data_IF_266102152834
#
_entry.id   IF_266102152834
#
_cell.length_a   1.000
_cell.length_b   1.000
_cell.length_c   1.000
_cell.angle_alpha   90.00
_cell.angle_beta   90.00
_cell.angle_gamma   90.00
#
_symmetry.space_group_name_H-M   'P 1'
#
loop_
_entity.id
_entity.type
_entity.pdbx_description
1 polymer ?
#
# COMPACT_ATOMS: atom_id res chain seq x y z
N UNK A 1 -15.37 -47.67 10.92
CA UNK A 1 -16.30 -46.08 10.61
C UNK A 1 -15.28 -45.27 10.49
N UNK A 2 -15.06 -44.52 9.62
CA UNK A 2 -14.33 -43.73 9.39
C UNK A 2 -14.46 -42.03 9.79
N UNK A 3 -14.07 -41.49 10.99
CA UNK A 3 -13.92 -39.60 11.62
C UNK A 3 -13.34 -38.86 10.93
N UNK A 4 -15.03 -38.44 10.57
CA UNK A 4 -14.41 -36.74 9.54
C UNK A 4 -13.84 -35.81 10.61
N UNK A 5 -12.52 -35.23 10.02
CA UNK A 5 -11.60 -34.52 11.25
C UNK A 5 -12.32 -33.44 10.22
N UNK A 6 -12.56 -32.27 11.63
CA UNK A 6 -12.98 -31.30 11.44
C UNK A 6 -12.04 -30.23 11.90
N UNK A 7 -11.77 -29.59 10.63
CA UNK A 7 -10.31 -28.47 10.08
C UNK A 7 -11.25 -27.06 10.30
N UNK A 8 -11.33 -26.22 11.69
CA UNK A 8 -11.68 -25.39 11.68
C UNK A 8 -10.41 -24.35 11.67
N UNK A 9 -10.81 -23.42 10.37
CA UNK A 9 -9.66 -22.16 10.56
C UNK A 9 -10.47 -21.10 11.19
N UNK A 10 -9.57 -20.26 12.06
CA UNK A 10 -9.43 -19.13 12.59
C UNK A 10 -10.04 -18.17 11.99
N UNK A 11 -11.20 -17.79 12.31
CA UNK A 11 -11.58 -16.79 11.21
C UNK A 11 -12.67 -15.31 12.71
N UNK A 12 -12.11 -14.25 12.52
CA UNK A 12 -13.08 -12.89 13.10
C UNK A 12 -14.19 -12.64 12.47
N UNK A 13 -15.41 -13.20 12.88
CA UNK A 13 -16.34 -12.83 11.54
C UNK A 13 -16.64 -12.99 10.39
N UNK A 14 -15.91 -12.10 9.06
CA UNK A 14 -15.79 -12.68 8.32
C UNK A 14 -14.58 -12.22 7.12
N UNK A 15 -13.25 -11.94 8.26
CA UNK A 15 -11.77 -12.34 7.65
C UNK A 15 -11.55 -13.60 8.23
N UNK A 16 -11.10 -13.88 7.13
CA UNK A 16 -9.93 -15.19 7.54
C UNK A 16 -8.33 -15.22 6.97
N UNK A 17 -7.47 -15.70 7.56
CA UNK A 17 -6.11 -15.46 6.67
C UNK A 17 -5.97 -15.65 5.28
N UNK A 18 -6.57 -16.85 4.79
CA UNK A 18 -6.98 -17.02 3.90
C UNK A 18 -7.22 -16.25 2.80
N UNK A 19 -8.72 -15.22 2.88
CA UNK A 19 -9.21 -14.67 2.77
C UNK A 19 -8.61 -13.22 2.58
N UNK A 20 -7.70 -13.01 3.52
CA UNK A 20 -7.21 -11.86 3.01
C UNK A 20 -6.06 -12.11 2.53
N UNK A 21 -4.79 -13.32 2.36
CA UNK A 21 -4.48 -13.32 1.10
C UNK A 21 -4.95 -13.68 -0.11
N UNK A 22 -6.34 -13.86 -0.44
CA UNK A 22 -6.57 -13.61 -1.16
C UNK A 22 -6.92 -12.31 -1.82
N UNK A 23 -7.60 -11.29 -0.87
CA UNK A 23 -7.82 -10.35 -1.47
C UNK A 23 -7.13 -9.20 -1.61
N UNK A 24 -5.32 -9.36 -0.69
CA UNK A 24 -4.27 -8.78 -0.97
C UNK A 24 -3.85 -8.35 -2.24
N UNK A 25 -4.02 -9.22 -3.40
CA UNK A 25 -3.38 -8.50 -4.87
C UNK A 25 -4.71 -7.34 -5.24
N UNK A 26 -5.65 -7.24 -4.80
CA UNK A 26 -6.62 -6.35 -5.27
C UNK A 26 -6.50 -5.12 -3.94
N UNK A 27 -6.21 -5.17 -2.83
CA UNK A 27 -6.12 -4.15 -2.25
C UNK A 27 -4.81 -3.69 -2.62
N UNK A 28 -3.96 -4.10 -2.93
CA UNK A 28 -2.41 -3.29 -3.04
C UNK A 28 -2.93 -2.53 -4.53
N UNK A 29 -3.87 -3.47 -5.92
CA UNK A 29 -3.84 -2.10 -7.02
C UNK A 29 -4.38 -0.97 -6.35
N UNK A 30 -5.26 -1.09 -5.19
CA UNK A 30 -6.12 0.12 -4.96
C UNK A 30 -5.22 0.59 -3.95
N UNK A 31 -4.03 0.74 -3.43
CA UNK A 31 -3.62 1.01 -2.20
C UNK A 31 -1.94 1.71 -3.48
N UNK A 32 -2.44 1.13 -4.79
CA UNK A 32 -1.35 2.30 -5.88
C UNK A 32 -2.15 2.84 -6.04
N UNK A 33 -3.15 2.67 -6.67
CA UNK A 33 -4.58 3.79 -7.23
C UNK A 33 -4.52 4.87 -6.13
N UNK A 34 -4.97 4.65 -4.91
CA UNK A 34 -5.31 5.90 -3.61
C UNK A 34 -3.55 6.24 -3.42
N UNK A 35 -2.74 5.70 -3.01
CA UNK A 35 -1.39 6.32 -3.08
C UNK A 35 -1.02 7.38 -3.88
N UNK A 36 -0.96 6.88 -5.24
CA UNK A 36 -0.55 7.73 -6.34
C UNK A 36 -1.63 9.28 -6.45
N UNK A 37 -2.96 8.92 -6.37
CA UNK A 37 -3.84 10.18 -6.16
C UNK A 37 -3.29 11.32 -4.93
N UNK A 38 -3.22 10.46 -3.66
CA UNK A 38 -2.37 11.29 -2.30
C UNK A 38 -1.23 12.10 -3.08
N UNK A 39 -0.04 11.37 -3.79
CA UNK A 39 1.01 11.96 -4.70
C UNK A 39 1.17 12.69 -5.06
N UNK A 40 -0.42 12.76 -6.01
CA UNK A 40 -0.74 13.81 -7.14
C UNK A 40 -1.11 15.36 -6.08
N UNK A 41 -2.09 15.01 -5.54
CA UNK A 41 -2.94 15.61 -4.89
C UNK A 41 -2.08 16.76 -3.64
N UNK A 42 -1.36 15.97 -2.98
CA UNK A 42 -0.25 16.23 -2.16
C UNK A 42 1.22 16.60 -2.92
N UNK A 43 1.20 17.32 -3.84
CA UNK A 43 2.41 17.50 -4.15
C UNK A 43 2.95 18.87 -3.90
N UNK A 44 2.09 19.83 -3.20
CA UNK A 44 2.70 20.98 -2.61
C UNK A 44 2.94 20.88 -1.43
N UNK A 45 3.18 19.64 -0.81
CA UNK A 45 3.43 19.27 0.51
C UNK A 45 5.01 19.54 0.29
N UNK A 46 5.78 20.17 1.49
CA UNK A 46 7.23 19.81 1.32
C UNK A 46 7.26 18.39 1.58
N UNK A 47 7.08 17.67 3.12
CA UNK A 47 7.40 16.39 3.20
C UNK A 47 7.32 14.81 2.41
N UNK A 48 6.31 15.20 1.38
CA UNK A 48 5.91 14.21 0.23
C UNK A 48 7.24 14.49 -0.81
N UNK A 49 7.78 15.69 -1.32
CA UNK A 49 8.26 15.74 -2.25
C UNK A 49 9.33 15.62 -1.54
N UNK A 50 9.99 16.13 -0.34
CA UNK A 50 11.31 15.58 -0.15
C UNK A 50 11.46 13.65 0.36
N UNK A 51 10.52 13.52 0.70
CA UNK A 51 10.55 11.82 1.70
C UNK A 51 10.22 10.60 0.07
N UNK A 52 9.58 11.16 -0.48
CA UNK A 52 8.88 10.05 -1.87
C UNK A 52 9.10 10.68 -3.04
N UNK A 53 8.70 12.08 -3.63
CA UNK A 53 9.10 12.43 -5.18
C UNK A 53 10.60 12.27 -5.34
N UNK A 54 11.08 13.08 -4.86
CA UNK A 54 12.99 13.34 -5.31
C UNK A 54 13.09 12.00 -5.16
N UNK A 55 12.64 11.06 -4.47
CA UNK A 55 13.77 9.83 -4.43
C UNK A 55 13.14 8.96 -6.31
N UNK A 56 12.28 9.30 -6.86
CA UNK A 56 11.81 8.81 -8.36
C UNK A 56 13.17 8.98 -8.81
N UNK A 57 13.93 7.80 -9.54
CA UNK A 57 15.44 7.67 -10.48
C UNK A 57 15.18 9.20 -11.22
N UNK A 58 13.89 8.65 -12.11
CA UNK A 58 14.03 9.59 -13.46
C UNK A 58 13.49 10.92 -13.73
N UNK A 59 12.65 11.10 -12.23
CA UNK A 59 11.75 12.31 -12.49
C UNK A 59 12.08 13.25 -11.09
N UNK A 60 12.70 12.70 -9.84
CA UNK A 60 13.03 13.38 -8.60
C UNK A 60 14.03 14.75 -8.89
N UNK A 61 14.43 14.73 -9.56
CA UNK A 61 15.48 15.93 -9.88
C UNK A 61 14.31 17.54 -10.26
N UNK A 62 13.25 16.56 -10.36
CA UNK A 62 12.14 18.04 -11.07
C UNK A 62 11.43 18.22 -9.19
N UNK A 63 11.33 17.71 -8.25
CA UNK A 63 11.11 17.69 -7.14
C UNK A 63 12.01 18.47 -6.07
N UNK A 64 13.26 18.46 -6.63
CA UNK A 64 14.56 18.62 -5.60
C UNK A 64 14.33 20.34 -4.91
N UNK A 65 13.82 19.38 -3.23
CA UNK A 65 13.39 20.42 -2.48
C UNK A 65 15.43 21.02 -2.47
N UNK A 66 15.72 22.17 -2.22
CA UNK A 66 16.73 22.77 -2.12
C UNK A 66 16.73 22.37 -0.71
N UNK A 67 17.77 21.69 -0.04
CA UNK A 67 18.20 21.21 1.25
C UNK A 67 18.87 22.57 1.48
N UNK A 68 18.03 23.45 2.28
CA UNK A 68 18.93 24.42 3.16
C UNK A 68 20.18 24.27 3.78
N UNK A 69 21.61 24.14 3.16
CA UNK A 69 22.65 23.97 4.75
C UNK A 69 22.23 24.19 5.84
#
# INVERSE_FOLDING_TARGET
MPVARIVTSPHFSILSPEKLIKIAPNLATWGVGAGSAVLLLGSDVPLLKKDILSKIPVVGSYWAVPSDE
#
